data_IF_465664152162
#
_entry.id   IF_465664152162
#
_cell.length_a   1.000
_cell.length_b   1.000
_cell.length_c   1.000
_cell.angle_alpha   90.00
_cell.angle_beta   90.00
_cell.angle_gamma   90.00
#
_symmetry.space_group_name_H-M   'P 1'
#
loop_
_entity.id
_entity.type
_entity.pdbx_description
1 polymer ?
#
# COMPACT_ATOMS: atom_id res chain seq x y z
N UNK A 1 -9.57 -18.11 0.32
CA UNK A 1 -9.75 -17.17 -0.60
C UNK A 1 -8.56 -16.59 -1.04
N UNK A 2 -8.66 -16.26 -2.56
CA UNK A 2 -7.17 -16.00 -3.53
C UNK A 2 -7.03 -14.42 -3.57
N UNK A 3 -5.84 -13.92 -3.19
CA UNK A 3 -5.61 -12.32 -3.30
C UNK A 3 -4.11 -12.29 -4.22
N UNK A 4 -4.26 -11.26 -4.44
CA UNK A 4 -2.43 -10.71 -4.96
C UNK A 4 -1.90 -9.76 -4.22
N UNK A 5 -0.81 -9.75 -3.98
CA UNK A 5 0.01 -8.88 -3.31
C UNK A 5 0.90 -8.20 -4.72
N UNK A 6 1.65 -6.82 -4.69
CA UNK A 6 2.60 -6.55 -5.29
C UNK A 6 3.66 -6.31 -4.23
N UNK A 7 5.29 -6.41 -4.77
CA UNK A 7 6.16 -6.02 -3.77
C UNK A 7 7.05 -5.52 -4.58
N UNK A 8 8.09 -4.81 -4.56
CA UNK A 8 9.00 -4.19 -5.37
C UNK A 8 10.28 -5.79 -4.90
N UNK A 9 10.31 -6.16 -3.74
CA UNK A 9 11.36 -6.71 -2.76
C UNK A 9 10.71 -8.46 -3.04
N UNK A 10 11.37 -8.91 -3.56
CA UNK A 10 11.86 -10.63 -3.13
C UNK A 10 11.59 -10.85 -1.84
N UNK A 11 10.37 -12.22 -1.12
CA UNK A 11 10.62 -12.29 -0.31
C UNK A 11 9.92 -14.08 -0.05
N UNK A 12 9.93 -14.49 0.94
CA UNK A 12 9.82 -15.84 0.91
C UNK A 12 8.09 -16.36 2.22
N UNK A 13 8.01 -15.36 2.91
CA UNK A 13 6.97 -15.33 3.52
C UNK A 13 6.77 -13.87 3.90
N UNK A 14 5.37 -13.70 4.38
CA UNK A 14 4.89 -12.68 4.70
C UNK A 14 5.06 -11.87 6.38
N UNK A 15 5.38 -11.12 6.74
CA UNK A 15 6.30 -10.17 7.58
C UNK A 15 5.67 -8.47 7.42
N UNK A 16 5.10 -8.13 8.39
CA UNK A 16 4.86 -6.90 8.38
C UNK A 16 5.24 -5.68 7.83
N UNK A 17 6.79 -5.79 8.18
CA UNK A 17 8.02 -5.02 7.74
C UNK A 17 8.20 -5.00 6.07
N UNK A 18 7.73 -6.37 5.68
CA UNK A 18 8.10 -6.17 4.20
C UNK A 18 7.13 -6.14 3.01
N UNK A 19 5.51 -6.33 4.03
CA UNK A 19 4.94 -6.46 2.71
C UNK A 19 4.38 -5.00 2.80
N UNK A 20 4.70 -3.83 3.12
CA UNK A 20 4.16 -2.13 2.99
C UNK A 20 3.84 -2.49 1.23
N UNK A 21 3.07 -2.12 1.23
CA UNK A 21 2.54 -1.09 -0.18
C UNK A 21 3.14 0.42 -0.26
N UNK A 22 3.69 0.82 -1.67
CA UNK A 22 4.46 1.57 -1.60
C UNK A 22 3.67 2.99 -2.07
N UNK A 23 2.14 2.97 -2.42
CA UNK A 23 1.58 3.63 -2.56
C UNK A 23 0.27 3.78 -1.69
N UNK A 24 0.33 3.11 -0.85
CA UNK A 24 -0.24 3.02 0.36
C UNK A 24 -0.17 3.33 1.69
N UNK A 25 0.84 3.81 1.94
CA UNK A 25 1.71 5.08 3.36
C UNK A 25 0.74 5.80 4.55
N UNK A 26 -0.53 5.76 3.70
CA UNK A 26 -1.64 6.35 4.84
C UNK A 26 -2.17 5.14 5.61
N UNK A 27 -2.17 4.15 5.05
CA UNK A 27 -2.62 2.71 5.53
C UNK A 27 -1.54 1.58 5.35
N UNK A 28 -0.67 1.77 5.79
CA UNK A 28 0.56 0.48 5.65
C UNK A 28 0.66 -0.13 6.67
N UNK A 29 0.26 0.56 7.94
CA UNK A 29 0.61 0.32 9.42
C UNK A 29 -1.17 -0.13 9.75
N UNK A 30 -1.77 -0.18 8.87
CA UNK A 30 -2.81 -1.27 9.58
C UNK A 30 -2.53 -2.45 9.18
N UNK A 31 -2.46 -3.01 8.31
CA UNK A 31 -1.85 -4.97 8.02
C UNK A 31 -1.28 -4.51 6.56
N UNK A 32 -1.54 -6.42 6.02
CA UNK A 32 -0.88 -6.47 5.10
C UNK A 32 -2.26 -6.06 3.81
N UNK A 33 -2.05 -5.52 2.68
CA UNK A 33 -2.25 -4.72 2.21
C UNK A 33 -2.80 -5.68 0.21
N UNK A 34 -3.64 -6.30 -0.04
CA UNK A 34 -3.60 -6.76 -1.07
C UNK A 34 -5.04 -6.76 -2.38
N UNK A 35 -4.89 -7.12 -3.33
CA UNK A 35 -6.12 -7.17 -4.14
C UNK A 35 -6.40 -8.11 -4.96
N UNK A 36 -8.36 -8.18 -4.88
CA UNK A 36 -8.29 -9.57 -5.57
C UNK A 36 -8.01 -9.76 -7.11
N UNK A 37 -7.52 -8.18 -7.86
CA UNK A 37 -7.27 -8.29 -9.00
C UNK A 37 -5.62 -8.37 -9.36
N UNK A 38 -4.98 -9.30 -10.13
CA UNK A 38 -3.74 -8.95 -10.72
C UNK A 38 -3.07 -7.87 -11.07
N UNK A 39 -3.52 -7.20 -12.10
CA UNK A 39 -3.18 -5.91 -12.99
C UNK A 39 -3.08 -4.93 -11.39
N UNK A 40 -4.15 -4.48 -10.88
CA UNK A 40 -4.48 -4.23 -9.47
C UNK A 40 -3.17 -4.45 -8.58
N UNK A 41 -2.52 -5.86 -8.40
CA UNK A 41 -1.69 -5.90 -7.60
C UNK A 41 -0.39 -5.45 -8.32
N UNK A 42 -0.28 -5.33 -9.85
CA UNK A 42 1.03 -5.68 -10.17
C UNK A 42 1.45 -4.11 -10.17
N UNK A 43 1.10 -3.22 -10.57
CA UNK A 43 1.00 -1.51 -10.06
C UNK A 43 1.25 -1.27 -8.72
N UNK A 44 1.54 -2.15 -7.72
CA UNK A 44 2.56 -2.02 -6.25
C UNK A 44 3.76 -2.63 -6.57
N UNK A 45 4.01 -3.57 -7.37
CA UNK A 45 5.49 -4.22 -7.89
C UNK A 45 6.52 -3.56 -8.55
N UNK A 46 6.16 -2.42 -8.65
CA UNK A 46 6.95 -0.97 -9.54
C UNK A 46 7.65 -0.01 -8.58
N UNK A 47 9.00 -0.26 -8.88
CA UNK A 47 9.36 1.04 -7.99
C UNK A 47 10.22 1.73 -9.03
N UNK A 48 11.11 2.79 -8.15
CA UNK A 48 12.31 3.60 -8.78
C UNK A 48 13.38 3.55 -8.41
N UNK A 49 14.67 3.18 -8.61
CA UNK A 49 16.20 3.41 -8.63
C UNK A 49 16.60 4.74 -9.61
N UNK A 50 17.16 5.36 -8.22
CA UNK A 50 18.20 6.42 -8.78
C UNK A 50 19.37 6.19 -9.69
N UNK A 51 19.75 6.32 -11.22
CA UNK A 51 20.61 6.09 -11.54
C UNK A 51 21.63 7.04 -12.26
N UNK A 52 23.09 6.89 -11.98
CA UNK A 52 23.70 8.06 -11.71
C UNK A 52 24.73 7.52 -12.83
N UNK A 53 24.41 8.26 -14.08
CA UNK A 53 25.90 7.68 -15.38
C UNK A 53 26.41 8.32 -15.92
N UNK A 54 27.51 7.88 -16.79
CA UNK A 54 27.49 9.29 -17.57
C UNK A 54 26.79 8.70 -19.17
N UNK A 55 27.04 10.12 -19.35
CA UNK A 55 26.13 10.25 -20.54
C UNK A 55 26.38 9.77 -22.04
N UNK A 56 25.84 9.14 -22.58
CA UNK A 56 26.34 8.52 -24.26
C UNK A 56 26.00 9.68 -25.31
N UNK A 57 25.44 10.86 -25.01
CA UNK A 57 24.96 11.57 -26.02
C UNK A 57 24.80 13.00 -25.35
N UNK A 58 25.21 13.55 -23.89
CA UNK A 58 25.48 14.48 -23.89
C UNK A 58 27.29 14.97 -23.14
N UNK A 59 28.00 15.81 -24.00
CA UNK A 59 29.43 16.17 -23.35
C UNK A 59 29.51 17.41 -23.11
N UNK A 60 30.33 18.08 -21.79
CA UNK A 60 30.91 19.50 -21.28
C UNK A 60 31.51 19.82 -22.88
N UNK A 61 31.55 21.03 -22.56
CA UNK A 61 32.42 21.69 -23.44
C UNK A 61 34.10 21.35 -23.63
N UNK A 62 34.64 21.12 -22.40
CA UNK A 62 35.90 19.99 -22.51
C UNK A 62 35.71 18.47 -23.53
N UNK A 63 34.74 18.48 -24.06
CA UNK A 63 34.86 16.70 -24.67
C UNK A 63 34.37 15.41 -23.67
N UNK A 64 34.66 15.96 -22.23
CA UNK A 64 34.27 14.91 -21.11
C UNK A 64 32.61 14.16 -20.97
N UNK A 65 31.81 13.20 -20.85
CA UNK A 65 30.82 13.02 -20.86
C UNK A 65 30.10 13.80 -19.50
N UNK A 66 28.82 14.22 -19.90
CA UNK A 66 28.58 15.02 -18.57
C UNK A 66 27.78 13.63 -17.83
N UNK A 67 27.41 13.70 -16.30
CA UNK A 67 26.71 12.88 -15.30
C UNK A 67 25.34 13.06 -15.56
N UNK A 68 24.53 12.76 -15.87
CA UNK A 68 22.73 11.86 -15.91
C UNK A 68 22.65 11.27 -14.97
N UNK A 69 21.73 11.97 -14.22
CA UNK A 69 20.85 11.75 -12.98
C UNK A 69 19.06 11.60 -13.53
N UNK A 70 18.51 10.46 -13.37
CA UNK A 70 17.63 9.78 -13.68
C UNK A 70 16.85 8.86 -12.80
N UNK A 71 15.53 8.62 -12.72
CA UNK A 71 14.71 7.65 -11.99
C UNK A 71 14.56 6.56 -12.96
N UNK A 72 15.28 4.69 -12.73
CA UNK A 72 14.69 4.14 -14.01
C UNK A 72 13.54 3.29 -13.20
N UNK A 73 12.67 2.49 -13.70
CA UNK A 73 11.47 2.08 -13.55
C UNK A 73 12.51 0.43 -12.63
N UNK A 74 11.82 -0.21 -11.41
CA UNK A 74 12.53 -1.41 -11.82
C UNK A 74 11.23 -2.66 -11.63
N UNK A 75 11.20 -3.32 -12.28
CA UNK A 75 9.65 -4.72 -11.81
C UNK A 75 10.59 -5.36 -10.45
N UNK A 76 9.28 -5.68 -9.94
CA UNK A 76 9.36 -6.70 -8.79
C UNK A 76 8.42 -7.48 -8.63
N UNK A 77 7.58 -8.37 -8.13
CA UNK A 77 7.14 -9.82 -7.56
C UNK A 77 5.98 -9.60 -7.53
N UNK A 78 4.73 -9.90 -8.25
CA UNK A 78 3.35 -10.22 -7.54
C UNK A 78 3.28 -11.06 -7.15
N UNK A 79 2.88 -11.87 -5.82
CA UNK A 79 2.53 -12.65 -4.92
C UNK A 79 1.04 -13.12 -5.27
N UNK A 80 0.66 -14.32 -5.78
CA UNK A 80 -0.43 -14.81 -5.37
C UNK A 80 -0.42 -15.60 -4.15
N UNK A 81 -1.54 -15.17 -3.53
CA UNK A 81 -2.18 -15.05 -1.79
C UNK A 81 -3.13 -16.00 -1.62
N UNK A 82 -3.00 -17.74 -1.01
CA UNK A 82 -4.32 -18.09 -0.29
C UNK A 82 -4.22 -17.57 1.10
N UNK A 83 -5.86 -17.06 1.66
CA UNK A 83 -6.26 -16.37 2.62
C UNK A 83 -7.09 -17.68 3.37
N UNK A 84 -6.59 -18.13 4.58
CA UNK A 84 -7.40 -19.33 5.37
C UNK A 84 -8.75 -18.25 6.00
N UNK A 85 -9.75 -18.86 5.64
CA UNK A 85 -11.31 -18.36 5.70
C UNK A 85 -11.38 -17.29 6.77
N UNK A 86 -10.84 -15.89 6.29
CA UNK A 86 -10.86 -14.44 7.15
C UNK A 86 -11.88 -14.42 7.27
N UNK A 87 -12.37 -13.67 8.90
CA UNK A 87 -13.65 -13.21 9.10
C UNK A 87 -12.94 -11.22 8.90
N UNK A 88 -13.81 -10.90 7.99
CA UNK A 88 -13.68 -9.56 7.22
C UNK A 88 -14.59 -8.48 7.97
N UNK A 89 -14.25 -7.40 7.73
CA UNK A 89 -14.98 -6.40 7.99
C UNK A 89 -14.80 -5.86 6.78
N UNK A 90 -16.73 -5.89 6.17
CA UNK A 90 -16.71 -5.31 4.52
C UNK A 90 -17.42 -3.31 4.77
N UNK A 91 -16.32 -3.24 4.04
CA UNK A 91 -16.86 -1.39 3.59
C UNK A 91 -17.17 -1.57 2.10
N UNK A 92 -18.18 -1.06 1.93
CA UNK A 92 -18.97 -1.20 0.20
C UNK A 92 -18.14 -0.19 -0.21
N UNK A 93 -17.31 1.00 0.18
CA UNK A 93 -16.87 2.23 -0.52
C UNK A 93 -15.71 2.26 0.47
N UNK A 94 -14.09 3.04 -0.29
CA UNK A 94 -13.39 3.55 0.51
C UNK A 94 -14.44 5.20 1.23
N UNK A 95 -14.83 5.46 0.84
CA UNK A 95 -15.69 6.87 1.36
C UNK A 95 -16.32 6.25 3.11
N UNK A 96 -16.84 4.88 3.04
CA UNK A 96 -17.56 4.38 4.08
C UNK A 96 -16.07 4.00 4.92
N UNK A 97 -14.95 3.46 4.85
CA UNK A 97 -13.98 3.19 5.60
C UNK A 97 -13.08 4.37 6.23
N UNK A 98 -13.10 5.14 5.52
CA UNK A 98 -12.48 6.75 5.68
C UNK A 98 -13.16 7.19 7.17
N UNK A 99 -14.87 7.19 7.09
CA UNK A 99 -15.51 7.93 7.89
C UNK A 99 -15.63 6.87 8.98
N UNK A 100 -15.39 5.30 9.12
CA UNK A 100 -14.92 4.90 10.31
C UNK A 100 -14.26 4.99 10.85
N UNK A 101 -12.73 5.35 10.02
CA UNK A 101 -11.78 5.57 10.60
C UNK A 101 -11.33 7.13 11.21
N UNK A 102 -12.03 7.79 10.60
CA UNK A 102 -11.74 9.27 10.98
C UNK A 102 -11.74 9.61 12.42
N UNK A 103 -13.01 9.03 13.64
CA UNK A 103 -12.68 9.12 14.84
C UNK A 103 -11.52 8.77 16.05
N UNK A 104 -10.78 8.41 14.86
CA UNK A 104 -9.15 7.61 15.70
C UNK A 104 -8.21 8.72 15.13
N UNK A 105 -8.59 9.69 14.10
CA UNK A 105 -7.42 10.24 13.40
C UNK A 105 -7.26 11.74 13.76
N UNK A 106 -6.72 12.56 13.96
CA UNK A 106 -6.10 13.92 14.69
C UNK A 106 -5.45 14.72 13.76
N UNK A 107 -6.53 15.55 13.40
CA UNK A 107 -5.51 16.30 12.20
C UNK A 107 -5.82 18.09 12.36
N UNK A 108 -4.10 18.47 12.06
CA UNK A 108 -3.56 19.70 12.09
C UNK A 108 -4.60 20.78 11.39
N UNK A 109 -5.20 21.73 11.58
CA UNK A 109 -5.33 23.58 11.30
C UNK A 109 -5.12 24.54 11.61
N UNK A 110 -4.60 25.67 10.81
CA UNK A 110 -4.50 26.93 11.71
C UNK A 110 -6.32 27.87 11.49
N UNK A 111 -6.92 27.26 10.41
CA UNK A 111 -7.71 27.91 10.48
C UNK A 111 -9.88 27.17 10.35
N UNK A 112 -9.26 25.95 10.57
CA UNK A 112 -11.14 25.11 10.72
C UNK A 112 -10.92 24.47 12.22
N UNK A 113 -11.74 24.37 12.93
CA UNK A 113 -12.45 23.78 14.21
C UNK A 113 -13.24 22.27 13.52
N UNK A 114 -12.96 21.00 14.23
CA UNK A 114 -13.47 20.19 13.39
C UNK A 114 -13.10 19.74 11.88
N UNK A 115 -11.92 18.95 11.73
CA UNK A 115 -11.65 18.61 10.00
C UNK A 115 -11.96 17.15 10.38
N UNK A 116 -12.13 16.65 9.23
CA UNK A 116 -12.37 15.30 9.07
C UNK A 116 -11.20 14.92 7.53
N UNK A 117 -11.37 13.80 7.42
CA UNK A 117 -10.27 13.18 6.48
C UNK A 117 -10.76 13.99 5.13
N UNK A 118 -11.80 14.03 4.38
CA UNK A 118 -12.44 15.21 3.64
C UNK A 118 -11.93 16.24 3.67
N UNK A 119 -11.50 17.25 4.63
CA UNK A 119 -10.32 18.30 4.86
C UNK A 119 -9.26 18.36 4.14
N UNK A 120 -9.00 16.62 3.49
CA UNK A 120 -7.19 16.68 3.30
C UNK A 120 -6.31 17.69 4.19
N UNK A 121 -6.73 17.95 5.56
CA UNK A 121 -5.65 18.20 6.55
C UNK A 121 -4.58 17.23 6.92
N UNK A 122 -3.62 17.84 7.16
CA UNK A 122 -2.40 17.32 7.42
C UNK A 122 -2.97 16.48 9.18
N UNK A 123 -2.79 15.03 8.94
CA UNK A 123 -2.79 13.67 9.93
C UNK A 123 -1.63 13.65 10.60
N UNK A 124 -1.59 14.07 12.23
CA UNK A 124 -0.71 14.11 12.88
C UNK A 124 -0.49 12.64 13.46
N UNK A 125 -1.27 11.92 13.76
CA UNK A 125 -0.92 10.63 14.30
C UNK A 125 -1.48 9.41 13.83
N UNK A 126 -0.72 9.21 12.56
CA UNK A 126 -1.54 8.20 11.27
C UNK A 126 -1.11 6.70 11.81
N UNK A 127 0.12 6.50 12.70
CA UNK A 127 0.67 5.51 13.27
C UNK A 127 -0.35 4.55 14.55
N UNK A 128 -0.68 5.57 15.41
CA UNK A 128 -1.57 5.51 16.13
C UNK A 128 -3.00 5.39 16.18
N UNK A 129 -3.57 6.15 15.51
CA UNK A 129 -4.66 6.51 14.21
C UNK A 129 -4.89 5.05 13.93
N UNK A 130 -3.79 4.27 13.12
CA UNK A 130 -4.08 3.17 12.37
C UNK A 130 -4.17 1.51 13.41
N UNK A 131 -3.50 1.39 14.28
CA UNK A 131 -3.09 0.76 15.31
C UNK A 131 -4.64 0.74 16.24
N UNK A 132 -5.13 1.94 16.91
CA UNK A 132 -6.24 1.71 17.39
C UNK A 132 -7.45 1.60 16.40
N UNK A 133 -7.73 1.68 15.43
CA UNK A 133 -8.44 1.70 14.65
C UNK A 133 -8.47 -0.62 14.18
N UNK A 134 -7.44 -0.25 14.03
CA UNK A 134 -7.39 -2.32 13.98
C UNK A 134 -7.33 -2.70 15.26
N UNK A 135 -7.48 -2.44 16.23
CA UNK A 135 -7.76 -3.12 17.47
C UNK A 135 -8.92 -2.48 17.89
N UNK A 136 -9.83 -1.76 17.31
CA UNK A 136 -11.25 -1.78 17.43
C UNK A 136 -11.79 -2.99 17.01
N UNK A 137 -11.25 -3.15 15.31
CA UNK A 137 -11.78 -4.40 14.76
C UNK A 137 -11.28 -5.43 15.43
N UNK A 138 -10.03 -6.39 15.70
CA UNK A 138 -10.12 -6.77 16.32
C UNK A 138 -10.61 -7.74 17.59
N UNK A 139 -11.46 -6.13 18.25
CA UNK A 139 -11.65 -6.32 19.65
C UNK A 139 -13.15 -6.83 19.01
N UNK A 140 -13.82 -6.34 18.22
CA UNK A 140 -15.13 -7.00 17.67
C UNK A 140 -14.85 -8.73 16.75
N UNK A 141 -13.70 -9.09 16.59
CA UNK A 141 -13.17 -10.83 16.18
C UNK A 141 -12.91 -10.87 15.06
N UNK A 142 -12.95 -9.21 13.99
CA UNK A 142 -12.34 -9.62 12.98
C UNK A 142 -10.88 -9.84 12.85
N UNK A 143 -10.96 -10.57 11.35
CA UNK A 143 -9.25 -10.80 10.92
C UNK A 143 -8.45 -9.99 10.17
N UNK A 144 -9.65 -8.93 9.90
CA UNK A 144 -9.14 -7.69 8.43
C UNK A 144 -10.47 -6.95 7.91
N UNK A 145 -10.12 -6.39 6.95
CA UNK A 145 -11.02 -5.53 6.31
C UNK A 145 -11.10 -5.48 4.67
N UNK A 146 -12.41 -6.00 4.05
CA UNK A 146 -12.32 -5.91 2.75
C UNK A 146 -13.10 -4.10 2.18
N UNK A 147 -12.25 -3.32 1.48
CA UNK A 147 -13.00 -2.27 1.13
C UNK A 147 -13.15 -2.87 -0.40
N UNK A 148 -14.34 -2.20 -0.52
CA UNK A 148 -15.19 -2.37 -2.29
C UNK A 148 -14.45 -1.09 -2.87
N UNK A 149 -14.10 -1.02 -4.09
CA UNK A 149 -13.72 0.43 -5.20
C UNK A 149 -12.92 0.94 -4.34
N UNK A 150 -11.77 0.07 -3.66
CA UNK A 150 -10.71 1.57 -2.87
C UNK A 150 -9.94 2.23 -4.50
N UNK A 151 -10.06 3.28 -4.29
CA UNK A 151 -9.60 3.96 -5.14
C UNK A 151 -8.45 4.06 -4.68
N UNK A 152 -7.37 3.30 -5.98
CA UNK A 152 -5.75 3.53 -5.92
C UNK A 152 -5.28 3.74 -7.45
N UNK A 153 -4.10 3.89 -7.35
CA UNK A 153 -3.58 4.82 -8.90
C UNK A 153 -3.95 4.15 -10.08
N UNK A 154 -4.08 2.86 -10.05
CA UNK A 154 -4.03 2.25 -11.03
C UNK A 154 -6.24 2.02 -11.27
N UNK A 155 -6.66 2.54 -10.65
CA UNK A 155 -8.32 2.43 -10.81
C UNK A 155 -8.63 2.13 -9.34
N UNK A 156 -10.70 1.50 -9.58
CA UNK A 156 -10.85 1.13 -8.40
C UNK A 156 -10.80 -0.41 -8.89
N UNK A 157 -10.52 -0.95 -7.42
CA UNK A 157 -10.66 -2.01 -6.99
C UNK A 157 -10.60 -2.80 -5.74
N UNK A 158 -11.35 -3.69 -5.95
CA UNK A 158 -11.32 -4.55 -4.28
C UNK A 158 -10.38 -4.76 -3.74
N UNK A 159 -10.02 -4.25 -2.38
CA UNK A 159 -8.57 -4.40 -1.02
C UNK A 159 -9.11 -4.68 -0.04
N UNK A 160 -8.11 -5.67 -0.23
CA UNK A 160 -7.84 -6.72 1.36
C UNK A 160 -7.02 -6.26 2.74
N UNK A 161 -7.23 -5.87 3.60
CA UNK A 161 -6.20 -5.51 4.31
C UNK A 161 -6.09 -6.54 5.55
N UNK A 162 -5.66 -7.55 5.77
CA UNK A 162 -5.10 -8.58 6.80
C UNK A 162 -4.59 -8.39 8.13
N UNK A 163 -4.74 -8.69 8.85
CA UNK A 163 -4.05 -7.90 10.09
C UNK A 163 -3.28 -8.90 10.84
N UNK A 164 -2.89 -10.01 10.68
CA UNK A 164 -2.08 -11.39 10.84
C UNK A 164 -1.32 -11.96 9.49
N UNK A 165 -0.42 -11.64 9.31
CA UNK A 165 0.72 -13.10 8.39
C UNK A 165 0.08 -13.93 8.55
N UNK A 166 -0.31 -14.97 9.93
CA UNK A 166 -0.25 -16.22 10.42
C UNK A 166 -1.37 -16.46 9.06
N UNK A 167 -2.16 -15.83 8.50
CA UNK A 167 -3.63 -16.56 7.77
C UNK A 167 -3.09 -16.12 6.28
N UNK A 168 -1.85 -15.81 5.91
CA UNK A 168 -1.45 -15.54 4.12
C UNK A 168 -0.28 -16.77 4.40
N UNK A 169 -0.94 -17.52 2.96
CA UNK A 169 0.36 -18.55 2.29
C UNK A 169 0.17 -17.61 1.35
N UNK A 170 1.35 -17.87 0.34
CA UNK A 170 2.09 -18.00 -0.93
C UNK A 170 1.84 -19.40 -1.40
N UNK A 171 1.47 -19.23 -2.52
CA UNK A 171 0.63 -20.33 -3.35
C UNK A 171 1.39 -20.13 -4.33
N UNK A 172 1.29 -18.78 -5.14
CA UNK A 172 2.50 -18.58 -6.14
C UNK A 172 3.30 -17.05 -6.06
N UNK A 173 4.50 -16.97 -7.50
CA UNK A 173 4.95 -15.88 -7.17
C UNK A 173 5.44 -15.39 -8.82
N UNK A 174 5.22 -14.29 -9.23
CA UNK A 174 5.29 -14.04 -11.19
C UNK A 174 6.06 -12.87 -10.75
N UNK A 175 7.00 -12.82 -11.84
CA UNK A 175 7.80 -11.33 -12.21
C UNK A 175 6.98 -10.43 -12.78
N UNK A 176 7.37 -9.26 -11.96
CA UNK A 176 6.36 -7.96 -12.48
C UNK A 176 6.67 -7.98 -14.12
N UNK A 177 8.03 -8.09 -14.98
CA UNK A 177 8.26 -7.68 -15.74
C UNK A 177 7.66 -7.85 -17.04
#
# INVERSE_FOLDING_TARGET
>A
MIVYHGSIRKFDHFHKEHAIQKSMKEFDTIGIWLSSDFESAKSFAFGTETVIEKSDTEFWEDGLPKVVEYDKQVPGFVYKVYIDEPILKDYDSYEHFMNERDPYCDYASTKKRHLTWKDKAILLNKDEANAEFRKSLVKKGYDGIAVRKMAIEAGDTDMYCIFSDDLLQIAGVFSAE
#
